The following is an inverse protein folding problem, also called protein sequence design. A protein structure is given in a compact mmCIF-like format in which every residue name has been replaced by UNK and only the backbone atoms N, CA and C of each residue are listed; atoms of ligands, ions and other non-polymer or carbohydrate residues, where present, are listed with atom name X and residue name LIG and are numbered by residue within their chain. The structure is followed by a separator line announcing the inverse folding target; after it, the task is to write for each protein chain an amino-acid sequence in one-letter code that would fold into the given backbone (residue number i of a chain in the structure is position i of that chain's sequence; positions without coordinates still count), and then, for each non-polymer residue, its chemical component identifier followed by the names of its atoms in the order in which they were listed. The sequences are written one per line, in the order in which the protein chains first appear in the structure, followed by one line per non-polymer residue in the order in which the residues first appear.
data_IF_876501776717
#
_entry.id   IF_876501776717
#
_cell.length_a   1.000
_cell.length_b   1.000
_cell.length_c   1.000
_cell.angle_alpha   90.00
_cell.angle_beta   90.00
_cell.angle_gamma   90.00
#
_symmetry.space_group_name_H-M   'P 1'
#
loop_
_entity.id
_entity.type
_entity.pdbx_description
1 polymer ?
#
# COMPACT_ATOMS: atom_id res chain seq x y z
N UNK A 1 3.05 3.32 1.63
CA UNK A 1 2.63 3.62 1.88
C UNK A 1 2.83 3.67 3.33
N UNK A 2 3.90 4.96 4.01
CA UNK A 2 4.39 4.95 5.19
C UNK A 2 3.11 5.92 6.23
N UNK A 3 2.60 5.11 6.99
CA UNK A 3 1.48 5.19 8.31
C UNK A 3 1.98 5.96 9.60
N UNK A 4 1.73 6.34 10.35
CA UNK A 4 1.75 7.09 11.75
C UNK A 4 0.88 5.27 12.36
N UNK A 5 1.93 4.67 12.81
CA UNK A 5 1.50 3.46 13.96
C UNK A 5 0.44 3.88 15.00
N UNK A 6 -1.03 3.64 15.09
CA UNK A 6 -1.48 4.14 15.89
C UNK A 6 -1.29 2.75 17.33
N UNK A 7 -1.62 3.32 18.26
CA UNK A 7 -1.55 2.82 19.57
C UNK A 7 -1.78 1.01 19.53
N UNK A 8 -2.90 0.67 18.92
CA UNK A 8 -3.13 -0.84 19.07
C UNK A 8 -2.31 -1.55 18.07
N UNK A 9 -1.72 -0.91 16.62
CA UNK A 9 -1.16 -1.73 16.17
C UNK A 9 0.58 -1.45 16.58
N UNK A 10 1.12 -0.66 17.54
CA UNK A 10 2.54 -1.10 17.92
C UNK A 10 2.69 -2.53 17.78
N UNK A 11 3.96 -2.98 17.96
CA UNK A 11 4.55 -4.05 18.27
C UNK A 11 4.25 -4.44 19.66
N UNK A 12 3.75 -6.23 19.35
CA UNK A 12 3.72 -6.32 20.49
C UNK A 12 4.23 -6.81 22.00
N UNK A 13 4.02 -6.62 23.03
CA UNK A 13 5.17 -6.95 24.08
C UNK A 13 5.59 -7.83 23.91
N UNK A 14 7.13 -8.09 24.22
CA UNK A 14 8.14 -7.03 25.12
C UNK A 14 8.12 -5.85 24.08
N UNK A 15 8.36 -6.21 22.88
CA UNK A 15 8.61 -4.74 21.87
C UNK A 15 8.06 -3.33 22.10
N UNK A 16 7.15 -3.16 22.69
CA UNK A 16 6.74 -2.13 23.24
C UNK A 16 6.65 -1.76 24.97
N UNK A 17 7.45 -2.09 25.68
CA UNK A 17 7.16 -2.21 26.71
C UNK A 17 7.75 -1.65 27.72
N UNK A 18 8.58 -0.37 27.13
CA UNK A 18 9.62 0.15 27.46
C UNK A 18 9.33 1.57 26.56
N UNK A 19 9.84 3.03 26.75
CA UNK A 19 10.34 3.94 25.96
C UNK A 19 10.71 3.98 25.26
N UNK A 20 11.40 3.20 24.79
CA UNK A 20 12.33 2.81 23.28
C UNK A 20 11.57 1.59 22.56
N UNK A 21 10.61 1.54 21.78
CA UNK A 21 10.36 0.62 21.20
C UNK A 21 11.04 0.14 20.36
N UNK A 22 11.57 -1.48 20.03
CA UNK A 22 11.69 -2.16 19.49
C UNK A 22 13.60 -2.10 19.71
N UNK A 23 13.79 -1.89 21.54
CA UNK A 23 14.83 -1.82 21.70
C UNK A 23 15.61 -3.32 21.52
N UNK A 24 17.14 -3.41 21.09
CA UNK A 24 17.59 -4.57 21.16
C UNK A 24 16.86 -5.49 20.29
N UNK A 25 16.45 -4.87 19.05
CA UNK A 25 15.37 -6.04 18.40
C UNK A 25 16.00 -6.41 16.74
N UNK A 26 15.91 -6.90 16.39
CA UNK A 26 15.91 -7.53 14.42
C UNK A 26 14.76 -7.65 14.14
N UNK A 27 13.76 -6.77 13.33
CA UNK A 27 12.52 -6.86 12.64
C UNK A 27 12.71 -7.83 11.09
N UNK A 28 12.01 -8.59 11.43
CA UNK A 28 12.26 -9.70 9.66
C UNK A 28 10.58 -9.30 9.29
N UNK A 29 10.71 -8.96 7.91
CA UNK A 29 9.81 -8.67 7.19
C UNK A 29 10.34 -9.04 5.87
N UNK A 30 8.64 -9.74 5.10
CA UNK A 30 8.74 -9.67 3.86
C UNK A 30 7.67 -8.90 2.80
N UNK A 31 8.47 -8.79 1.52
CA UNK A 31 7.60 -8.13 0.53
C UNK A 31 8.26 -9.08 -0.81
N UNK A 32 6.96 -8.83 -1.52
CA UNK A 32 6.47 -9.44 -3.10
C UNK A 32 7.59 -8.34 -4.10
N UNK A 33 8.44 -8.46 -5.06
CA UNK A 33 9.19 -7.66 -5.97
C UNK A 33 8.21 -7.71 -7.13
N UNK A 34 7.66 -6.75 -7.97
CA UNK A 34 6.96 -6.11 -9.07
C UNK A 34 8.27 -6.47 -10.45
N UNK A 35 9.14 -6.31 -10.02
CA UNK A 35 9.79 -6.22 -11.70
C UNK A 35 11.27 -7.53 -11.72
N UNK A 36 11.93 -7.42 -12.34
CA UNK A 36 12.98 -8.89 -12.14
C UNK A 36 14.11 -7.19 -12.12
N UNK A 37 15.41 -8.14 -11.74
CA UNK A 37 16.46 -6.84 -11.49
C UNK A 37 17.84 -7.55 -10.97
N UNK A 38 18.84 -7.57 -11.52
CA UNK A 38 20.22 -7.55 -11.03
C UNK A 38 20.59 -6.53 -9.82
N UNK A 39 20.32 -5.69 -9.55
CA UNK A 39 20.73 -4.82 -8.59
C UNK A 39 19.51 -4.18 -7.85
N UNK A 40 19.66 -4.28 -6.45
CA UNK A 40 18.23 -3.49 -5.90
C UNK A 40 18.38 -2.31 -4.74
N UNK A 41 18.03 -1.91 -4.53
CA UNK A 41 17.82 -0.56 -3.12
C UNK A 41 17.28 -0.72 -2.52
N UNK A 42 17.12 -0.68 -1.28
CA UNK A 42 16.07 -0.29 0.02
C UNK A 42 16.28 1.10 0.15
N UNK A 43 14.69 1.53 0.46
CA UNK A 43 14.38 3.11 1.18
C UNK A 43 13.31 2.53 2.44
N UNK A 44 14.35 2.75 3.41
CA UNK A 44 13.67 3.07 4.72
C UNK A 44 13.42 4.34 5.19
N UNK A 45 12.09 4.36 5.79
CA UNK A 45 11.67 6.02 6.45
C UNK A 45 11.32 6.16 7.85
N UNK A 46 11.74 7.44 8.26
CA UNK A 46 11.19 7.64 9.13
C UNK A 46 10.62 8.83 9.69
N UNK A 47 9.66 8.83 8.61
CA UNK A 47 8.77 9.97 8.24
C UNK A 47 7.61 10.71 9.10
N UNK A 48 6.98 9.53 10.12
CA UNK A 48 6.42 10.29 11.34
C UNK A 48 7.56 10.32 13.15
N UNK A 49 8.30 9.69 13.43
CA UNK A 49 9.13 9.64 14.36
C UNK A 49 9.49 11.08 14.18
N UNK A 50 9.65 11.27 15.79
CA UNK A 50 9.77 12.90 16.46
C UNK A 50 11.46 13.08 16.61
N UNK A 51 12.09 11.55 17.10
CA UNK A 51 13.35 11.76 17.07
C UNK A 51 14.15 11.14 15.74
N UNK A 52 15.64 11.53 15.57
CA UNK A 52 16.20 10.64 14.78
C UNK A 52 16.26 8.78 15.12
N UNK A 53 16.18 8.16 13.87
CA UNK A 53 16.13 6.85 13.70
C UNK A 53 17.48 6.24 13.32
N UNK A 54 18.10 5.16 14.72
CA UNK A 54 19.22 4.70 14.14
C UNK A 54 19.00 3.37 13.98
N UNK A 55 19.33 3.19 12.35
CA UNK A 55 19.86 2.39 12.16
C UNK A 55 21.19 1.24 11.94
N UNK A 56 21.45 -0.02 12.80
CA UNK A 56 22.55 -0.67 13.11
C UNK A 56 22.65 -1.32 11.95
N UNK A 57 22.06 -2.34 11.69
CA UNK A 57 22.09 -3.34 10.61
C UNK A 57 21.02 -3.71 9.88
N UNK A 58 21.23 -3.49 8.43
CA UNK A 58 19.82 -4.31 7.36
C UNK A 58 20.70 -5.48 6.81
N UNK A 59 19.69 -5.89 6.52
CA UNK A 59 20.08 -7.20 5.14
C UNK A 59 19.26 -7.56 4.56
N UNK A 60 18.96 -8.32 3.45
CA UNK A 60 17.90 -8.54 2.32
C UNK A 60 18.63 -9.88 2.46
N UNK A 61 17.24 -10.58 1.69
CA UNK A 61 17.56 -12.31 1.55
C UNK A 61 16.20 -12.55 0.28
N UNK A 62 15.99 -13.73 -0.54
CA UNK A 62 14.99 -14.44 -0.56
C UNK A 62 14.60 -15.45 0.58
N UNK A 63 13.07 -15.18 0.26
CA UNK A 63 12.67 -15.51 1.67
C UNK A 63 12.45 -17.15 1.14
N UNK A 64 12.68 -18.32 2.25
CA UNK A 64 12.44 -19.75 2.18
C UNK A 64 11.26 -20.02 1.39
N UNK A 65 11.55 -20.45 0.56
CA UNK A 65 10.39 -21.20 -0.74
C UNK A 65 9.40 -20.56 -0.92
N UNK A 66 9.56 -18.70 -1.33
CA UNK A 66 9.07 -17.61 -2.01
C UNK A 66 8.32 -17.28 -1.28
N UNK A 67 7.83 -17.84 0.13
CA UNK A 67 6.25 -17.28 0.83
C UNK A 67 6.59 -16.29 1.86
N UNK A 68 5.61 -15.28 1.46
CA UNK A 68 5.61 -14.29 2.64
C UNK A 68 4.83 -14.75 3.95
N UNK A 69 5.44 -13.76 4.73
CA UNK A 69 5.46 -14.11 6.21
C UNK A 69 6.14 -14.79 6.86
N UNK A 70 6.97 -15.62 6.22
CA UNK A 70 7.87 -16.69 6.60
C UNK A 70 9.11 -16.39 7.62
N UNK A 71 9.48 -16.80 8.56
CA UNK A 71 10.45 -16.28 9.45
C UNK A 71 11.92 -16.59 9.41
N UNK A 72 11.79 -17.89 8.13
CA UNK A 72 12.90 -18.53 7.31
C UNK A 72 13.57 -17.87 6.34
N UNK A 73 15.07 -17.73 6.16
CA UNK A 73 15.53 -17.30 4.92
C UNK A 73 16.24 -18.11 4.15
N UNK A 74 16.08 -17.69 2.53
CA UNK A 74 16.41 -18.98 1.84
C UNK A 74 18.11 -18.83 1.49
N UNK A 75 18.98 -19.89 2.47
CA UNK A 75 20.46 -20.45 2.56
C UNK A 75 20.94 -19.52 1.57
N UNK A 76 22.43 -18.77 1.44
CA UNK A 76 23.44 -18.57 0.60
C UNK A 76 22.61 -17.29 -0.13
N UNK A 77 21.58 -16.29 -0.06
CA UNK A 77 21.37 -15.47 -0.31
C UNK A 77 21.28 -13.81 0.09
N UNK A 78 21.31 -14.11 1.38
CA UNK A 78 21.83 -12.80 2.27
C UNK A 78 22.57 -12.21 1.90
N UNK A 79 22.21 -10.78 1.50
CA UNK A 79 23.09 -9.52 1.53
C UNK A 79 23.23 -8.47 2.73
N UNK A 80 24.38 -8.31 2.84
CA UNK A 80 24.39 -7.15 4.11
C UNK A 80 24.05 -5.74 3.28
N UNK A 81 23.00 -4.57 3.89
CA UNK A 81 22.92 -3.32 3.15
C UNK A 81 23.23 -2.68 3.96
N UNK A 82 24.30 -1.50 2.68
CA UNK A 82 25.00 -0.87 3.40
C UNK A 82 24.59 0.79 2.64
N UNK A 83 25.25 1.79 3.77
CA UNK A 83 24.22 3.21 3.27
C UNK A 83 25.37 4.30 2.86
N UNK A 84 26.12 4.68 1.88
CA UNK A 84 26.88 5.96 1.87
C UNK A 84 28.49 4.05 2.38
N UNK A 85 28.30 3.66 2.08
CA UNK A 85 29.62 2.19 2.36
C UNK A 85 29.65 2.10 4.03
N UNK A 86 28.49 3.14 5.27
CA UNK A 86 28.62 2.46 6.41
C UNK A 86 26.98 0.98 6.33
N UNK A 87 27.74 0.01 7.00
CA UNK A 87 26.40 -0.96 7.81
C UNK A 87 25.74 -0.26 8.67
N UNK A 88 25.44 0.91 8.74
CA UNK A 88 24.35 1.50 9.40
C UNK A 88 24.16 2.67 8.96
N UNK A 89 22.90 3.55 9.63
CA UNK A 89 22.92 5.11 9.47
C UNK A 89 21.91 5.81 10.42
N UNK A 90 21.27 6.49 10.07
CA UNK A 90 20.62 7.58 10.87
C UNK A 90 20.12 8.32 9.75
N UNK A 91 18.17 7.93 10.65
CA UNK A 91 17.47 8.61 9.61
C UNK A 91 16.89 9.89 9.98
N UNK A 92 16.90 11.13 9.87
CA UNK A 92 16.42 12.28 10.75
C UNK A 92 14.91 12.04 10.44
N UNK A 93 14.38 12.65 11.52
CA UNK A 93 13.03 12.97 12.08
C UNK A 93 12.39 13.55 10.51
N UNK A 94 11.36 12.86 10.20
CA UNK A 94 10.31 13.10 9.07
C UNK A 94 11.48 12.30 7.77
N UNK A 95 12.43 12.39 7.79
CA UNK A 95 13.76 11.85 6.74
C UNK A 95 13.43 10.60 5.91
N UNK A 96 13.95 10.15 5.37
CA UNK A 96 13.94 8.75 4.46
C UNK A 96 15.45 8.45 4.17
N UNK A 97 16.02 7.63 3.97
CA UNK A 97 17.31 7.09 3.71
C UNK A 97 17.14 6.25 2.57
N UNK A 98 18.21 6.01 1.26
CA UNK A 98 18.01 4.86 0.48
C UNK A 98 19.61 3.99 0.48
N UNK A 99 19.67 2.96 0.36
CA UNK A 99 21.03 1.88 0.50
C UNK A 99 21.83 1.61 -0.59
N UNK A 100 22.69 1.85 -0.30
CA UNK A 100 24.07 1.61 -1.62
C UNK A 100 23.23 0.43 -2.46
N UNK A 101 23.17 0.09 -3.79
CA UNK A 101 23.23 -0.67 -4.65
C UNK A 101 23.70 -2.32 -4.22
N UNK A 102 22.17 -2.93 -3.91
CA UNK A 102 22.80 -4.49 -3.27
C UNK A 102 22.73 -5.74 -4.70
N UNK A 103 23.74 -6.46 -5.20
CA UNK A 103 23.99 -7.12 -5.43
C UNK A 103 23.35 -8.78 -5.65
N UNK A 104 21.60 -8.47 -5.87
CA UNK A 104 20.81 -9.72 -5.33
C UNK A 104 20.27 -9.89 -6.42
N UNK A 105 19.89 -10.84 -7.34
CA UNK A 105 19.38 -10.81 -8.83
C UNK A 105 17.52 -11.49 -7.88
N UNK A 106 16.66 -10.62 -8.80
CA UNK A 106 15.34 -10.94 -8.45
C UNK A 106 14.65 -11.10 -9.37
N UNK A 107 13.68 -12.15 -9.44
CA UNK A 107 12.51 -12.06 -10.77
C UNK A 107 11.29 -11.30 -9.97
N UNK A 108 10.64 -10.69 -11.25
CA UNK A 108 9.20 -10.36 -10.83
C UNK A 108 8.75 -11.76 -9.94
N UNK A 109 7.69 -11.39 -8.68
CA UNK A 109 7.05 -11.66 -8.03
C UNK A 109 8.19 -12.72 -6.69
N UNK A 110 9.24 -12.40 -7.65
CA UNK A 110 9.80 -12.89 -5.92
C UNK A 110 9.61 -12.43 -4.72
N UNK A 111 9.90 -13.22 -3.58
CA UNK A 111 9.91 -12.51 -1.80
C UNK A 111 11.06 -12.54 -1.55
N UNK A 112 11.08 -10.95 -1.20
CA UNK A 112 12.63 -10.63 -0.46
C UNK A 112 11.97 -10.65 1.16
N UNK A 113 13.49 -11.55 1.84
CA UNK A 113 13.02 -10.82 3.32
C UNK A 113 13.59 -9.69 3.67
N UNK A 114 13.37 -8.56 4.49
CA UNK A 114 14.08 -7.70 4.68
C UNK A 114 14.53 -7.29 6.39
N UNK A 115 15.80 -7.56 6.79
CA UNK A 115 15.69 -7.72 8.30
C UNK A 115 16.16 -6.07 8.43
N UNK A 116 15.89 -5.49 9.76
CA UNK A 116 16.18 -4.14 10.23
C UNK A 116 16.84 -4.42 11.83
N UNK A 117 17.53 -4.26 12.28
CA UNK A 117 18.36 -4.32 13.54
C UNK A 117 18.40 -3.21 14.07
N UNK A 118 17.70 -2.91 14.85
CA UNK A 118 17.43 -1.55 16.55
C UNK A 118 18.25 -2.03 17.48
N UNK A 119 19.79 -1.21 17.70
CA UNK A 119 20.47 -1.63 18.52
C UNK A 119 19.64 -0.74 19.80
N UNK A 120 19.43 0.61 19.43
CA UNK A 120 18.47 1.73 20.41
C UNK A 120 17.42 1.46 20.68
N UNK A 121 16.72 0.88 19.38
CA UNK A 121 15.16 0.88 19.52
C UNK A 121 14.81 2.42 19.12
N UNK A 122 13.57 3.16 18.71
CA UNK A 122 12.97 4.37 18.53
C UNK A 122 12.32 4.39 19.95
N UNK A 123 12.99 5.93 20.10
CA UNK A 123 12.10 6.55 21.24
C UNK A 123 10.34 6.85 20.75
N UNK A 124 9.79 6.69 21.98
CA UNK A 124 8.06 6.97 22.17
C UNK A 124 7.43 6.27 20.67
N UNK A 125 6.30 6.11 21.27
CA UNK A 125 4.98 5.88 19.67
C UNK A 125 4.64 6.30 18.65
N UNK A 126 5.80 6.70 18.06
CA UNK A 126 5.56 7.78 16.91
C UNK A 126 6.26 6.80 16.05
N UNK A 127 6.00 5.56 15.32
CA UNK A 127 6.90 4.64 15.22
C UNK A 127 6.41 4.91 13.52
N UNK A 128 6.73 4.96 12.47
CA UNK A 128 6.91 5.13 10.62
C UNK A 128 6.37 3.24 10.68
N UNK A 129 4.82 2.78 10.36
CA UNK A 129 4.58 1.64 9.55
C UNK A 129 4.07 1.68 8.59
N UNK A 130 3.64 0.29 8.01
CA UNK A 130 2.55 0.07 7.17
C UNK A 130 1.29 -1.15 8.02
N UNK A 131 0.40 -0.52 8.99
CA UNK A 131 -0.56 -2.01 9.67
C UNK A 131 -1.15 -2.64 8.19
N UNK A 132 -1.43 -1.66 7.10
CA UNK A 132 -2.03 -2.66 6.17
C UNK A 132 -1.12 -3.87 5.59
N UNK A 133 0.40 -3.76 5.96
CA UNK A 133 1.03 -4.74 5.33
C UNK A 133 0.01 -6.48 4.50
N UNK A 134 -1.07 -6.75 5.58
CA UNK A 134 -1.49 -8.30 5.57
C UNK A 134 -0.18 -9.20 5.65
N UNK A 135 1.10 -8.67 5.92
CA UNK A 135 2.16 -10.08 6.00
C UNK A 135 2.68 -9.79 7.55
N UNK A 136 2.67 -10.99 7.76
CA UNK A 136 2.95 -11.51 8.95
C UNK A 136 4.63 -10.94 9.06
N UNK A 137 5.13 -10.09 9.83
CA UNK A 137 6.50 -9.65 10.23
C UNK A 137 6.84 -10.28 11.63
N UNK A 138 8.15 -11.25 11.84
CA UNK A 138 8.65 -11.56 12.65
C UNK A 138 9.99 -10.41 13.42
N UNK A 139 9.83 -10.71 15.05
CA UNK A 139 10.63 -9.81 15.45
C UNK A 139 11.42 -10.90 16.63
N UNK A 140 12.93 -10.13 16.96
CA UNK A 140 13.67 -11.39 18.06
C UNK A 140 14.50 -10.08 18.54
N UNK A 141 14.53 -10.36 20.12
CA UNK A 141 15.92 -9.70 20.58
C UNK A 141 16.79 -9.90 20.02
N UNK A 142 18.06 -9.32 20.35
CA UNK A 142 19.26 -9.38 19.94
C UNK A 142 19.58 -9.30 18.41
N UNK A 143 21.11 -9.09 17.60
CA UNK A 143 20.93 -8.86 16.14
C UNK A 143 21.17 -10.19 15.64
N UNK A 144 20.10 -10.78 14.76
CA UNK A 144 19.68 -11.65 13.97
C UNK A 144 19.53 -11.42 12.23
N UNK A 145 20.27 -10.23 11.27
CA UNK A 145 20.10 -9.85 10.75
C UNK A 145 21.28 -10.98 10.13
N UNK A 146 20.42 -11.78 9.10
CA UNK A 146 20.86 -12.63 8.20
C UNK A 146 20.81 -14.32 8.19
N UNK A 147 20.59 -14.37 9.89
CA UNK A 147 20.23 -15.37 10.16
C UNK A 147 19.22 -16.49 9.23
N UNK A 148 19.23 -18.00 9.46
CA UNK A 148 18.48 -18.45 8.37
C UNK A 148 17.11 -18.53 9.26
N UNK A 149 16.81 -18.64 10.40
CA UNK A 149 15.27 -18.62 11.20
C UNK A 149 15.65 -17.66 12.29
N UNK A 150 14.99 -16.86 13.34
CA UNK A 150 15.15 -16.74 14.67
C UNK A 150 14.57 -18.05 15.63
N UNK A 151 15.66 -18.13 16.66
CA UNK A 151 15.32 -19.70 17.54
C UNK A 151 15.87 -18.94 19.13
N UNK A 152 15.56 -17.93 19.09
CA UNK A 152 15.42 -17.33 20.42
C UNK A 152 14.02 -17.52 21.01
N UNK A 153 13.89 -17.30 22.23
CA UNK A 153 13.00 -17.39 23.20
C UNK A 153 11.73 -16.58 22.94
N UNK A 154 12.50 -15.20 22.74
CA UNK A 154 11.79 -13.56 22.82
C UNK A 154 10.82 -13.61 21.06
N UNK A 155 11.02 -14.89 19.94
CA UNK A 155 10.61 -14.51 18.77
C UNK A 155 9.17 -14.04 18.88
N UNK A 156 8.93 -13.49 18.41
CA UNK A 156 7.02 -12.92 18.58
C UNK A 156 6.76 -12.29 16.94
N UNK A 157 5.41 -12.55 16.79
CA UNK A 157 4.75 -11.65 15.16
C UNK A 157 3.76 -11.15 15.30
N UNK A 158 3.77 -9.90 14.25
CA UNK A 158 2.42 -8.94 14.25
C UNK A 158 2.02 -9.33 12.26
N UNK A 159 1.19 -9.24 11.70
CA UNK A 159 1.09 -8.77 10.90
C UNK A 159 0.74 -7.20 10.33
N UNK A 160 2.49 -6.25 9.88
CA UNK A 160 2.60 -5.54 9.98
C UNK A 160 3.76 -4.97 9.56
N UNK A 161 3.90 -4.19 8.88
CA UNK A 161 5.31 -3.46 7.78
C UNK A 161 5.88 -2.05 9.18
N UNK A 162 7.32 -2.62 9.38
CA UNK A 162 7.89 -1.46 10.00
C UNK A 162 9.11 -0.88 9.06
N UNK A 163 9.39 0.65 9.08
CA UNK A 163 10.44 0.91 8.41
C UNK A 163 10.34 1.37 7.25
N UNK A 164 9.83 0.03 6.52
CA UNK A 164 10.37 -0.27 4.58
C UNK A 164 9.26 0.83 4.19
N UNK A 165 9.75 1.62 3.36
CA UNK A 165 9.21 2.53 2.46
C UNK A 165 8.73 2.03 0.70
N UNK A 166 10.22 1.22 0.75
CA UNK A 166 9.71 0.81 -0.93
C UNK A 166 11.36 -0.56 -1.25
N UNK A 167 11.15 -0.78 -2.29
CA UNK A 167 12.77 -1.53 -2.80
C UNK A 167 12.61 -0.97 -4.28
N UNK A 168 13.85 -0.94 -4.74
CA UNK A 168 13.68 -0.13 -6.14
C UNK A 168 15.01 -1.42 -6.76
N UNK A 169 14.76 -1.52 -8.09
CA UNK A 169 15.78 -1.89 -9.20
C UNK A 169 16.23 -1.42 -10.18
N UNK A 170 17.30 -1.31 -10.27
CA UNK A 170 18.14 -0.62 -11.36
C UNK A 170 17.68 -1.44 -12.74
N UNK A 171 16.92 -0.60 -13.72
CA UNK A 171 16.12 -0.96 -14.35
C UNK A 171 16.37 0.33 -15.92
N UNK A 172 16.10 -0.69 -17.00
CA UNK A 172 16.33 -0.11 -18.57
C UNK A 172 15.24 1.62 -18.86
N UNK A 173 15.70 2.56 -19.01
CA UNK A 173 14.75 3.24 -19.57
C UNK A 173 13.06 3.04 -19.82
N UNK A 174 13.17 2.04 -20.49
CA UNK A 174 11.99 1.15 -20.95
C UNK A 174 11.05 0.75 -19.85
N UNK A 175 11.34 0.47 -18.39
CA UNK A 175 11.00 -0.14 -17.51
C UNK A 175 9.81 1.02 -16.87
N UNK A 176 8.88 1.68 -16.41
CA UNK A 176 7.94 2.15 -15.74
C UNK A 176 7.38 1.54 -14.60
N UNK A 177 6.97 2.81 -13.50
CA UNK A 177 5.72 2.44 -12.71
C UNK A 177 4.42 2.79 -12.89
N UNK A 178 3.57 2.56 -12.48
CA UNK A 178 1.96 2.50 -12.24
C UNK A 178 1.96 2.95 -10.51
N UNK A 179 1.76 3.89 -10.11
CA UNK A 179 1.52 4.77 -8.55
C UNK A 179 -0.14 4.29 -8.69
N UNK A 180 -0.17 3.52 -7.48
CA UNK A 180 -2.09 3.44 -6.98
C UNK A 180 -2.20 3.91 -5.94
N UNK A 181 -3.31 5.45 -5.44
CA UNK A 181 -3.47 6.25 -4.50
C UNK A 181 -4.89 5.19 -4.09
N UNK A 182 -4.83 5.21 -3.18
CA UNK A 182 -5.88 4.60 -2.87
C UNK A 182 -6.04 4.32 -1.43
N UNK A 183 -7.46 3.91 -0.51
CA UNK A 183 -8.23 3.65 0.57
C UNK A 183 -7.49 2.14 0.82
N UNK A 184 -8.55 1.67 2.20
CA UNK A 184 -8.63 0.15 2.51
C UNK A 184 -8.69 -0.70 1.68
N UNK A 185 -9.61 -0.41 0.67
CA UNK A 185 -9.23 -1.25 -0.74
C UNK A 185 -8.47 -1.65 -1.61
N UNK A 186 -7.88 -0.06 -1.96
CA UNK A 186 -6.39 -0.79 -2.84
C UNK A 186 -5.73 -1.36 -1.85
N UNK A 187 -5.63 -0.89 -0.33
CA UNK A 187 -4.21 -1.11 0.31
C UNK A 187 -4.40 -2.97 0.81
N UNK A 188 -6.10 -3.31 0.49
CA UNK A 188 -6.16 -4.49 0.52
C UNK A 188 -6.59 -5.38 1.59
N UNK A 189 -7.70 -4.54 2.48
CA UNK A 189 -8.38 -5.30 3.79
C UNK A 189 -9.52 -6.48 2.90
N UNK A 190 -9.65 -6.99 3.81
CA UNK A 190 -10.55 -8.40 3.39
C UNK A 190 -9.38 -9.35 2.14
N UNK A 191 -8.69 -9.22 2.08
CA UNK A 191 -7.71 -10.16 1.54
C UNK A 191 -6.75 -10.92 2.31
N UNK A 192 -6.59 -12.38 2.02
CA UNK A 192 -5.91 -12.84 3.38
C UNK A 192 -4.40 -12.84 3.52
N UNK A 193 -3.95 -12.98 4.86
CA UNK A 193 -2.90 -12.86 5.32
C UNK A 193 -1.52 -13.63 4.79
N UNK A 194 -0.38 -13.02 4.00
CA UNK A 194 0.62 -13.66 3.36
C UNK A 194 0.09 -14.42 2.29
N UNK A 195 -1.32 -14.26 1.74
CA UNK A 195 -1.50 -14.56 0.19
C UNK A 195 -1.51 -13.53 -0.95
N UNK A 196 -0.69 -12.27 -0.90
CA UNK A 196 -1.19 -11.14 -1.91
C UNK A 196 -2.00 -11.29 -2.68
N UNK A 197 -3.45 -11.70 -2.36
CA UNK A 197 -4.68 -12.07 -3.21
C UNK A 197 -5.45 -10.45 -2.87
N UNK A 198 -4.80 -9.32 -3.08
CA UNK A 198 -5.28 -7.82 -3.47
C UNK A 198 -5.03 -7.71 -4.79
N UNK A 199 -6.14 -6.76 -5.01
CA UNK A 199 -6.65 -6.57 -6.53
C UNK A 199 -5.35 -5.91 -7.50
N UNK A 200 -4.42 -5.62 -6.83
CA UNK A 200 -2.60 -4.67 -7.32
C UNK A 200 -1.90 -6.15 -7.21
N UNK A 201 -1.66 -7.00 -6.75
CA UNK A 201 -0.63 -8.01 -6.54
C UNK A 201 -1.45 -9.07 -7.24
N UNK A 202 -3.33 -9.22 -7.57
CA UNK A 202 -3.39 -10.32 -9.19
C UNK A 202 -3.19 -9.75 -10.15
N UNK A 203 -3.49 -8.09 -10.61
CA UNK A 203 -3.07 -7.78 -11.38
C UNK A 203 -1.78 -7.76 -12.00
N UNK A 204 -0.55 -7.69 -11.15
CA UNK A 204 0.55 -7.61 -11.32
C UNK A 204 0.98 -8.96 -12.08
N UNK A 205 0.52 -9.94 -11.37
CA UNK A 205 0.62 -11.60 -11.68
C UNK A 205 -0.11 -11.67 -13.05
N UNK A 206 -1.52 -11.07 -13.47
CA UNK A 206 -2.36 -10.78 -14.55
C UNK A 206 -1.26 -9.73 -15.98
N UNK A 207 -0.62 -9.16 -15.50
CA UNK A 207 0.03 -8.11 -16.05
C UNK A 207 1.50 -8.77 -16.23
N UNK A 208 2.36 -9.99 -15.61
CA UNK A 208 3.11 -10.69 -15.70
C UNK A 208 3.18 -11.67 -16.81
N UNK A 209 1.74 -11.70 -17.04
CA UNK A 209 1.60 -12.89 -18.19
C UNK A 209 1.20 -12.11 -19.23
N UNK A 210 1.35 -10.65 -19.61
CA UNK A 210 1.44 -9.94 -21.01
C UNK A 210 2.81 -9.42 -21.68
N UNK A 211 3.19 -9.60 -22.41
CA UNK A 211 4.56 -8.93 -22.68
C UNK A 211 4.60 -7.71 -22.74
N UNK A 212 3.38 -7.21 -22.87
CA UNK A 212 2.90 -5.54 -23.00
C UNK A 212 3.10 -4.74 -21.82
N UNK A 213 3.12 -5.35 -20.57
CA UNK A 213 2.66 -4.91 -19.47
C UNK A 213 3.76 -5.68 -18.20
N UNK A 214 4.72 -6.46 -18.89
CA UNK A 214 5.72 -6.83 -17.67
C UNK A 214 6.58 -6.17 -17.57
N UNK A 215 7.20 -4.55 -18.25
CA UNK A 215 8.04 -4.08 -18.03
C UNK A 215 7.50 -2.81 -16.69
N UNK A 216 6.05 -3.65 -16.29
CA UNK A 216 5.51 -1.72 -15.23
C UNK A 216 5.08 -2.66 -14.47
N UNK A 217 5.98 -2.06 -13.22
CA UNK A 217 5.82 -1.66 -11.59
C UNK A 217 4.55 -1.61 -11.14
N UNK A 218 3.73 -1.90 -10.33
CA UNK A 218 2.68 -1.54 -9.87
C UNK A 218 3.52 -0.85 -8.19
N UNK A 219 3.31 0.06 -7.59
CA UNK A 219 3.13 1.21 -6.25
C UNK A 219 1.99 1.10 -5.90
N UNK A 220 1.54 0.11 -4.78
CA UNK A 220 0.63 0.33 -3.63
C UNK A 220 1.04 1.25 -2.77
N UNK A 221 -0.02 2.73 -3.02
CA UNK A 221 0.54 4.02 -2.26
C UNK A 221 -1.00 4.23 -1.34
N UNK A 222 -1.64 3.31 -1.19
CA UNK A 222 -2.95 3.06 -0.37
C UNK A 222 -2.87 3.00 1.06
N UNK A 223 -3.40 3.37 1.97
CA UNK A 223 -3.88 2.70 3.36
C UNK A 223 -5.34 2.74 3.80
N UNK A 224 -5.20 1.86 4.86
CA UNK A 224 -6.63 1.94 5.49
C UNK A 224 -7.09 3.50 6.00
N UNK A 225 -8.11 3.79 5.95
CA UNK A 225 -8.78 4.65 6.52
C UNK A 225 -8.39 5.89 5.52
N UNK A 226 -7.82 5.78 4.60
CA UNK A 226 -7.29 7.21 4.14
C UNK A 226 -8.38 7.88 3.47
N UNK A 227 -7.72 9.44 2.87
CA UNK A 227 -9.27 10.45 2.68
C UNK A 227 -8.57 11.27 1.91
N UNK A 228 -9.10 11.70 0.47
CA UNK A 228 -8.84 12.65 -0.20
C UNK A 228 -8.20 14.14 0.38
N UNK A 229 -8.79 15.06 1.31
CA UNK A 229 -8.93 15.67 1.78
C UNK A 229 -8.31 16.42 3.17
N UNK A 230 -8.98 15.35 4.13
CA UNK A 230 -8.14 15.73 5.54
C UNK A 230 -7.59 13.93 5.95
N UNK A 231 -6.57 14.11 7.06
CA UNK A 231 -5.86 13.06 7.30
C UNK A 231 -6.45 11.65 7.87
N UNK A 232 -6.61 10.76 7.96
CA UNK A 232 -7.40 9.13 8.60
C UNK A 232 -6.57 9.02 9.55
N UNK A 233 -6.29 7.85 8.84
CA UNK A 233 -5.20 6.69 9.78
C UNK A 233 -3.43 7.15 8.96
N UNK A 234 -3.51 7.78 7.89
CA UNK A 234 -2.22 8.76 7.26
C UNK A 234 -2.71 10.04 6.62
N UNK A 235 -1.83 10.63 6.37
CA UNK A 235 -1.57 12.17 5.54
C UNK A 235 -2.95 12.43 4.63
N UNK A 236 -3.18 12.91 4.40
CA UNK A 236 -4.22 13.23 3.42
C UNK A 236 -4.02 13.05 1.56
N UNK A 237 -4.63 12.89 0.53
CA UNK A 237 -3.93 12.70 -0.51
C UNK A 237 -3.37 14.13 -1.15
N UNK A 238 -3.83 15.10 -0.65
CA UNK A 238 -3.18 15.94 -1.33
C UNK A 238 -2.46 16.61 -1.18
N UNK A 239 -2.05 16.20 -0.08
CA UNK A 239 -0.89 16.47 0.93
C UNK A 239 0.61 15.44 0.48
N UNK A 240 -0.13 14.43 0.27
CA UNK A 240 1.19 13.45 -0.22
C UNK A 240 0.98 12.79 -1.41
N UNK A 241 0.65 13.68 -2.24
CA UNK A 241 0.80 13.10 -3.67
C UNK A 241 2.27 13.44 -4.62
N UNK A 242 2.87 14.37 -3.99
CA UNK A 242 4.53 14.83 -4.71
C UNK A 242 5.30 13.19 -4.00
N UNK A 243 4.74 12.80 -2.67
CA UNK A 243 6.02 11.77 -1.97
C UNK A 243 5.25 10.55 -2.32
N UNK A 244 4.15 10.57 -2.93
CA UNK A 244 3.76 9.16 -3.22
C UNK A 244 3.65 8.82 -4.64
N UNK A 245 3.69 9.64 -5.48
CA UNK A 245 3.56 9.85 -7.05
C UNK A 245 4.95 9.99 -7.33
N UNK A 246 4.72 11.33 -7.21
CA UNK A 246 5.62 12.60 -8.29
C UNK A 246 7.07 11.88 -7.79
N UNK A 247 7.39 11.74 -6.55
CA UNK A 247 9.07 11.58 -6.59
C UNK A 247 9.06 9.90 -5.98
N UNK A 248 8.40 9.09 -7.00
CA UNK A 248 8.51 8.20 -6.95
C UNK A 248 9.37 7.43 -8.52
N UNK A 249 10.16 6.83 -8.48
CA UNK A 249 10.94 6.25 -9.36
C UNK A 249 10.07 5.59 -10.92
N UNK A 250 10.23 6.17 -11.44
CA UNK A 250 9.98 5.60 -13.51
C UNK A 250 8.47 5.61 -13.09
N UNK A 251 7.70 6.35 -12.29
CA UNK A 251 6.48 6.80 -12.64
C UNK A 251 5.74 6.89 -13.83
N UNK A 252 5.38 6.43 -14.84
CA UNK A 252 4.34 7.51 -15.96
C UNK A 252 2.74 6.72 -15.72
N UNK A 253 2.01 6.15 -14.96
CA UNK A 253 0.59 6.12 -14.91
C UNK A 253 0.55 6.30 -13.36
N UNK A 254 -1.02 6.74 -12.96
CA UNK A 254 -1.42 7.38 -11.36
C UNK A 254 -3.07 6.17 -11.35
N UNK A 255 -3.59 5.27 -10.76
CA UNK A 255 -4.39 5.45 -10.56
C UNK A 255 -4.99 5.71 -9.32
N UNK A 256 -6.15 6.32 -9.40
CA UNK A 256 -6.87 7.12 -8.24
C UNK A 256 -8.21 6.38 -7.86
N UNK A 257 -8.06 5.31 -6.72
CA UNK A 257 -9.03 4.82 -6.56
C UNK A 257 -9.38 5.02 -4.89
N UNK A 258 -10.72 5.82 -4.73
CA UNK A 258 -10.41 6.69 -3.36
C UNK A 258 -11.36 7.77 -3.23
N UNK A 259 -11.96 7.84 -1.82
CA UNK A 259 -12.76 8.79 -1.71
C UNK A 259 -14.50 8.12 -0.25
N UNK A 260 -14.34 6.92 -0.64
CA UNK A 260 -15.00 6.30 0.51
C UNK A 260 -15.19 6.82 1.92
N UNK A 261 -13.67 6.94 2.76
CA UNK A 261 -13.98 7.12 3.94
C UNK A 261 -14.26 9.13 4.02
N UNK A 262 -13.96 9.57 3.36
CA UNK A 262 -14.43 11.16 2.91
C UNK A 262 -15.91 11.13 2.72
N UNK A 263 -16.78 10.32 1.81
CA UNK A 263 -18.08 10.05 2.20
C UNK A 263 -18.55 9.47 3.57
N UNK A 264 -17.86 8.39 3.86
CA UNK A 264 -18.39 7.39 5.21
C UNK A 264 -18.15 8.23 6.26
N UNK A 265 -17.21 9.09 6.23
CA UNK A 265 -16.44 10.14 8.16
C UNK A 265 -17.78 11.36 8.05
N UNK A 266 -18.32 12.20 7.09
CA UNK A 266 -18.99 13.35 6.94
C UNK A 266 -20.22 12.49 7.19
N UNK A 267 -21.00 13.54 7.63
CA UNK A 267 -22.80 13.34 8.54
C UNK A 267 -23.04 13.32 7.62
N UNK A 268 -24.43 12.68 7.93
CA UNK A 268 -25.47 11.55 6.97
C UNK A 268 -26.65 12.78 6.47
N UNK A 269 -26.41 14.09 6.77
CA UNK A 269 -27.12 15.18 6.85
C UNK A 269 -26.99 15.37 5.01
N UNK A 270 -28.17 15.84 4.34
CA UNK A 270 -27.92 16.43 2.95
C UNK A 270 -26.96 17.41 2.86
N UNK A 271 -26.64 18.42 3.91
CA UNK A 271 -25.79 19.53 3.37
C UNK A 271 -24.27 19.19 3.50
N UNK A 272 -23.94 18.59 4.22
CA UNK A 272 -22.51 17.88 4.77
C UNK A 272 -22.37 17.25 3.55
N UNK A 273 -23.58 16.02 3.18
CA UNK A 273 -23.36 15.33 1.95
C UNK A 273 -23.42 15.81 0.57
N UNK A 274 -23.65 16.95 0.61
CA UNK A 274 -23.88 17.85 -0.66
C UNK A 274 -22.59 18.54 -0.48
N UNK A 275 -21.94 18.87 0.36
CA UNK A 275 -20.58 19.87 0.75
C UNK A 275 -19.24 18.63 0.38
N UNK A 276 -19.23 17.16 0.92
CA UNK A 276 -18.31 17.05 0.69
C UNK A 276 -18.54 16.35 -0.48
N UNK A 277 -19.76 16.08 -1.22
CA UNK A 277 -19.41 15.52 -2.86
C UNK A 277 -18.89 16.44 -3.59
N UNK A 278 -19.16 18.20 -3.53
CA UNK A 278 -18.49 19.28 -3.85
C UNK A 278 -16.84 19.30 -4.20
N UNK A 279 -16.36 19.03 -2.59
CA UNK A 279 -15.29 19.42 -2.56
C UNK A 279 -14.13 17.71 -3.23
N UNK A 280 -15.11 16.41 -3.01
CA UNK A 280 -14.25 15.44 -3.55
C UNK A 280 -14.41 16.10 -5.06
N UNK A 281 -15.28 16.25 -5.76
CA UNK A 281 -14.90 16.82 -7.33
C UNK A 281 -14.07 17.48 -7.21
N UNK A 282 -13.92 18.70 -6.79
CA UNK A 282 -12.61 19.92 -6.63
C UNK A 282 -11.36 19.33 -6.32
N UNK A 283 -11.67 18.45 -5.52
CA UNK A 283 -9.56 17.30 -5.15
C UNK A 283 -9.26 16.95 -6.37
N UNK A 284 -10.68 15.94 -6.63
CA UNK A 284 -10.18 15.07 -8.18
C UNK A 284 -9.75 15.90 -9.19
N UNK A 285 -10.33 17.08 -9.64
CA UNK A 285 -9.49 18.42 -10.84
C UNK A 285 -7.90 18.42 -9.85
N UNK A 286 -8.02 18.89 -8.84
CA UNK A 286 -6.28 19.55 -8.06
C UNK A 286 -5.72 18.22 -8.52
N UNK A 287 -6.28 16.43 -8.13
CA UNK A 287 -5.05 15.64 -8.22
C UNK A 287 -4.61 15.55 -9.56
N UNK A 288 -6.02 15.63 -10.59
CA UNK A 288 -5.57 15.66 -12.54
C UNK A 288 -4.48 16.35 -12.56
N UNK A 289 -4.73 17.74 -12.35
CA UNK A 289 -3.90 18.81 -12.91
C UNK A 289 -2.65 18.74 -12.15
N UNK A 290 -2.07 17.96 -11.27
CA UNK A 290 -0.98 18.06 -10.87
C UNK A 290 -0.52 16.99 -11.51
N UNK A 291 -1.00 15.67 -11.67
CA UNK A 291 -0.25 14.44 -12.12
C UNK A 291 -0.14 14.75 -13.70
N UNK A 292 -1.15 15.67 -14.57
CA UNK A 292 -1.20 15.72 -15.80
C UNK A 292 0.16 17.04 -16.22
N UNK A 293 0.41 17.73 -15.21
CA UNK A 293 1.75 18.61 -14.66
C UNK A 293 3.13 18.41 -14.94
N UNK A 294 2.89 16.62 -14.41
CA UNK A 294 4.03 15.92 -14.68
C UNK A 294 3.95 14.89 -15.90
N UNK A 295 2.89 15.09 -16.38
CA UNK A 295 2.34 14.25 -17.62
C UNK A 295 2.06 12.82 -17.64
N UNK A 296 1.84 12.82 -16.21
CA UNK A 296 1.12 10.98 -16.20
C UNK A 296 -0.21 11.32 -16.10
N UNK A 297 -0.49 10.06 -17.31
CA UNK A 297 -1.93 9.84 -17.71
C UNK A 297 -2.98 9.55 -16.15
N UNK A 298 -3.61 10.07 -15.46
CA UNK A 298 -4.46 9.40 -14.43
C UNK A 298 -5.95 8.55 -14.83
N UNK A 299 -5.86 6.76 -14.35
CA UNK A 299 -7.07 6.31 -14.56
C UNK A 299 -7.55 6.15 -13.22
N UNK A 300 -9.30 7.46 -13.26
CA UNK A 300 -10.33 7.23 -12.24
C UNK A 300 -10.91 5.74 -12.10
N UNK A 301 -10.73 5.35 -10.96
CA UNK A 301 -11.92 3.87 -10.10
C UNK A 301 -13.14 4.92 -9.68
N UNK A 302 -14.18 4.31 -9.87
CA UNK A 302 -15.39 4.25 -9.59
C UNK A 302 -15.24 4.11 -7.76
N UNK A 303 -16.19 4.67 -6.84
CA UNK A 303 -16.33 4.09 -5.74
C UNK A 303 -17.40 2.77 -5.44
N UNK A 304 -16.41 2.03 -5.06
CA UNK A 304 -17.70 0.94 -4.83
C UNK A 304 -18.71 0.95 -4.06
N UNK A 305 -19.68 -0.03 -3.41
CA UNK A 305 -21.06 -0.05 -3.11
C UNK A 305 -20.44 0.07 -1.09
N UNK A 306 -21.36 0.42 -0.52
CA UNK A 306 -20.93 0.30 0.48
C UNK A 306 -22.03 0.22 1.81
N UNK A 307 -23.03 -0.18 1.27
CA UNK A 307 -24.74 -0.35 1.91
C UNK A 307 -24.64 -1.91 2.53
N UNK A 308 -25.30 -1.88 3.65
CA UNK A 308 -25.69 -3.12 4.29
C UNK A 308 -27.12 -3.53 4.67
N UNK A 309 -27.56 -4.26 4.29
CA UNK A 309 -29.40 -4.84 4.26
C UNK A 309 -29.40 -4.53 5.67
N UNK A 310 -30.99 -3.94 5.59
CA UNK A 310 -31.27 -3.78 6.70
C UNK A 310 -31.62 -4.37 8.38
N UNK A 311 -30.93 -5.59 7.76
CA UNK A 311 -31.61 -7.06 9.17
C UNK A 311 -29.85 -7.27 9.35
N UNK A 312 -28.74 -6.77 8.73
CA UNK A 312 -27.85 -7.61 9.12
C UNK A 312 -27.14 -7.57 10.34
N UNK A 313 -26.60 -8.56 10.85
CA UNK A 313 -26.11 -8.59 12.04
C UNK A 313 -24.96 -7.65 12.14
N UNK A 314 -23.57 -6.95 11.31
CA UNK A 314 -23.25 -6.12 11.51
C UNK A 314 -23.60 -5.03 10.59
N UNK A 315 -24.11 -3.87 11.20
CA UNK A 315 -24.46 -2.30 10.08
C UNK A 315 -23.04 -1.66 10.34
N UNK A 316 -22.61 -1.90 8.83
CA UNK A 316 -21.67 -0.90 8.38
C UNK A 316 -21.91 0.56 8.58
N UNK A 317 -20.98 1.27 9.43
CA UNK A 317 -21.31 2.83 9.77
C UNK A 317 -21.63 3.48 8.48
N UNK A 318 -21.11 2.85 7.30
CA UNK A 318 -21.18 3.78 6.13
C UNK A 318 -22.43 3.93 5.33
N UNK A 319 -23.14 2.61 5.45
CA UNK A 319 -24.33 2.38 5.20
C UNK A 319 -25.85 3.56 4.97
N UNK A 320 -25.96 4.17 4.64
CA UNK A 320 -26.80 5.81 4.43
C UNK A 320 -27.49 5.75 3.35
N UNK A 321 -28.49 5.82 3.34
CA UNK A 321 -28.75 6.53 2.08
C UNK A 321 -29.03 7.40 1.29
N UNK A 322 -28.22 9.12 2.10
CA UNK A 322 -27.54 10.11 1.67
C UNK A 322 -26.06 9.78 1.20
N UNK A 323 -25.19 8.87 2.16
CA UNK A 323 -24.07 8.68 1.79
C UNK A 323 -24.41 8.25 0.22
N UNK A 324 -24.94 7.27 -0.09
CA UNK A 324 -25.64 6.77 -1.15
C UNK A 324 -25.45 7.25 -2.16
N UNK A 325 -27.07 8.54 -1.98
CA UNK A 325 -26.76 9.62 -3.23
C UNK A 325 -25.56 10.56 -3.46
N UNK A 326 -24.28 10.61 -2.49
CA UNK A 326 -22.77 11.38 -2.78
C UNK A 326 -22.30 10.79 -3.57
N UNK A 327 -22.12 8.63 -3.26
CA UNK A 327 -21.41 8.08 -3.94
C UNK A 327 -21.71 8.12 -5.37
N UNK A 328 -23.19 7.61 -5.51
CA UNK A 328 -23.68 7.79 -6.83
C UNK A 328 -23.44 8.90 -7.71
N UNK A 329 -23.77 10.57 -7.29
CA UNK A 329 -22.92 11.59 -7.95
C UNK A 329 -21.84 11.67 -8.49
N UNK A 330 -21.01 11.40 -7.44
CA UNK A 330 -19.71 11.29 -7.72
C UNK A 330 -19.55 10.30 -8.77
N UNK A 331 -19.98 9.31 -8.73
CA UNK A 331 -18.97 8.04 -9.69
C UNK A 331 -19.91 8.20 -11.33
N UNK A 332 -21.17 9.19 -10.88
CA UNK A 332 -21.82 9.77 -12.13
C UNK A 332 -20.84 10.72 -13.15
N UNK A 333 -20.52 11.78 -12.22
CA UNK A 333 -19.49 12.82 -12.40
C UNK A 333 -18.06 11.54 -12.98
N UNK A 334 -17.27 10.73 -12.47
CA UNK A 334 -16.34 10.14 -12.33
C UNK A 334 -16.47 9.53 -14.13
N UNK A 335 -17.79 9.05 -14.28
CA UNK A 335 -17.83 8.46 -15.67
C UNK A 335 -17.60 9.24 -16.37
N UNK A 336 -18.51 10.18 -16.83
CA UNK A 336 -19.09 11.03 -17.37
C UNK A 336 -18.30 12.21 -17.91
N UNK A 337 -17.76 13.19 -17.14
CA UNK A 337 -16.94 14.49 -16.87
C UNK A 337 -15.84 14.36 -18.00
N UNK A 338 -14.92 13.41 -18.59
CA UNK A 338 -13.54 13.28 -19.31
C UNK A 338 -12.53 14.29 -18.23
N UNK A 339 -12.22 14.22 -17.49
CA UNK A 339 -11.24 14.86 -16.48
C UNK A 339 -9.97 13.80 -16.51
N UNK A 340 -10.45 12.31 -15.98
CA UNK A 340 -9.60 11.25 -16.22
C UNK A 340 -9.34 10.65 -17.51
N UNK A 341 -7.81 10.43 -17.86
CA UNK A 341 -7.53 9.64 -19.10
C UNK A 341 -8.37 8.67 -19.36
N UNK A 342 -8.52 7.56 -18.45
CA UNK A 342 -9.76 6.72 -18.57
C UNK A 342 -10.73 6.14 -17.44
N UNK A 343 -11.30 5.53 -17.27
CA UNK A 343 -12.70 5.47 -16.24
C UNK A 343 -12.75 3.79 -15.77
N UNK A 344 -11.87 3.10 -14.64
CA UNK A 344 -12.50 1.85 -14.03
C UNK A 344 -13.80 1.69 -13.43
N UNK A 345 -14.58 1.32 -14.02
CA UNK A 345 -15.91 1.23 -13.40
C UNK A 345 -16.15 -0.16 -12.41
N UNK A 346 -15.30 0.13 -11.05
CA UNK A 346 -15.55 -0.42 -10.30
C UNK A 346 -16.79 -0.67 -9.44
N UNK A 347 -17.22 -0.01 -9.18
CA UNK A 347 -18.39 -0.01 -8.52
C UNK A 347 -19.45 -1.15 -9.31
N UNK A 348 -19.49 -0.87 -10.90
CA UNK A 348 -20.24 -2.10 -11.90
C UNK A 348 -19.84 -3.45 -11.46
N UNK A 349 -18.45 -3.44 -11.23
CA UNK A 349 -17.63 -4.75 -11.13
C UNK A 349 -18.31 -5.31 -9.76
N UNK A 350 -18.35 -4.82 -9.24
CA UNK A 350 -18.28 -4.94 -7.65
C UNK A 350 -19.82 -5.57 -6.84
N UNK A 351 -21.01 -4.36 -7.56
CA UNK A 351 -22.32 -4.26 -6.83
C UNK A 351 -23.04 -5.65 -7.40
N UNK A 352 -24.15 -5.82 -6.07
CA UNK A 352 -24.72 -6.26 -6.77
C UNK A 352 -25.99 -6.06 -7.51
N UNK A 353 -26.50 -6.76 -8.57
CA UNK A 353 -27.80 -6.32 -9.67
C UNK A 353 -29.09 -5.49 -9.13
N UNK A 354 -29.25 -6.64 -8.22
CA UNK A 354 -30.98 -6.57 -7.07
C UNK A 354 -30.38 -5.50 -6.22
N UNK A 355 -29.52 -5.15 -6.10
CA UNK A 355 -29.50 -4.26 -4.67
C UNK A 355 -27.58 -3.24 -4.74
N UNK A 356 -27.70 -2.45 -6.12
CA UNK A 356 -26.19 -1.74 -6.55
C UNK A 356 -26.12 -0.77 -5.44
N UNK A 357 -26.65 -0.45 -4.36
CA UNK A 357 -25.99 -0.02 -3.09
C UNK A 357 -25.27 -0.97 -2.52
N UNK A 358 -24.75 -2.18 -2.52
CA UNK A 358 -24.33 -3.29 -1.88
C UNK A 358 -23.49 -4.16 -2.51
N UNK A 359 -22.41 -4.48 -1.92
CA UNK A 359 -21.21 -5.56 -2.85
C UNK A 359 -22.40 -6.61 -3.32
N UNK A 360 -22.02 -7.33 -3.98
CA UNK A 360 -22.55 -8.56 -4.71
C UNK A 360 -21.84 -9.25 -3.54
N UNK A 361 -23.10 -10.56 -2.84
CA UNK A 361 -22.87 -11.88 -1.75
C UNK A 361 -21.53 -12.55 -1.71
N UNK A 362 -20.92 -13.08 -3.06
CA UNK A 362 -20.01 -13.71 -3.03
C UNK A 362 -18.28 -13.13 -2.81
N UNK A 363 -18.44 -11.30 -3.30
CA UNK A 363 -17.31 -10.42 -3.46
C UNK A 363 -17.35 -9.81 -1.69
N UNK A 364 -18.67 -9.74 -1.25
CA UNK A 364 -18.16 -9.55 0.31
C UNK A 364 -17.52 -9.56 1.09
N UNK A 365 -16.93 -9.04 2.08
CA UNK A 365 -15.89 -9.82 2.91
C UNK A 365 -16.42 -10.14 4.53
N UNK A 366 -18.20 -9.59 4.40
CA UNK A 366 -18.55 -9.96 5.60
C UNK A 366 -19.56 -8.33 6.13
N UNK A 367 -17.85 -7.27 6.08
CA UNK A 367 -18.48 -6.43 6.26
C UNK A 367 -19.16 -5.20 5.87
N UNK A 368 -19.60 -5.23 4.53
CA UNK A 368 -20.40 -4.47 4.12
C UNK A 368 -19.59 -3.06 2.87
N UNK A 369 -17.90 -3.51 3.44
CA UNK A 369 -17.90 -2.21 2.71
C UNK A 369 -16.44 -2.92 1.59
N UNK A 370 -15.60 -3.91 2.26
CA UNK A 370 -14.62 -4.61 1.63
C UNK A 370 -14.61 -5.85 0.51
N UNK A 371 -14.47 -5.63 -0.16
CA UNK A 371 -14.06 -6.89 -1.31
C UNK A 371 -13.58 -8.10 -0.45
N UNK A 372 -13.71 -9.48 -0.69
CA UNK A 372 -12.69 -10.27 -0.30
C UNK A 372 -12.06 -11.02 -1.31
N UNK A 373 -11.24 -11.86 -1.37
CA UNK A 373 -9.93 -12.52 -2.29
C UNK A 373 -11.14 -12.22 -3.57
N UNK A 374 -12.30 -12.99 -3.94
CA UNK A 374 -12.90 -13.05 -5.21
C UNK A 374 -12.80 -11.89 -5.79
N UNK A 375 -13.78 -10.80 -4.62
CA UNK A 375 -13.85 -9.09 -5.55
C UNK A 375 -12.66 -8.98 -5.63
N UNK A 376 -11.70 -9.24 -5.20
CA UNK A 376 -10.12 -8.82 -5.71
C UNK A 376 -10.02 -8.79 -7.28
N UNK A 377 -10.33 -10.20 -6.94
CA UNK A 377 -9.89 -10.90 -8.08
C UNK A 377 -10.93 -10.30 -9.71
N UNK A 378 -11.81 -10.44 -9.31
CA UNK A 378 -12.95 -9.77 -10.20
C UNK A 378 -12.46 -8.15 -10.92
N UNK A 379 -11.99 -7.20 -9.79
CA UNK A 379 -11.39 -6.11 -10.01
C UNK A 379 -10.01 -6.28 -11.22
N UNK A 380 -8.83 -7.40 -10.87
CA UNK A 380 -7.65 -7.72 -11.57
C UNK A 380 -8.32 -7.92 -13.07
N UNK A 381 -9.31 -9.01 -12.90
CA UNK A 381 -9.48 -9.35 -14.76
C UNK A 381 -10.37 -8.62 -15.17
N UNK A 382 -11.16 -7.69 -14.64
CA UNK A 382 -11.99 -6.79 -15.07
C UNK A 382 -11.01 -5.81 -15.84
N UNK A 383 -9.90 -5.08 -15.08
CA UNK A 383 -8.96 -4.06 -15.61
C UNK A 383 -8.57 -4.72 -16.73
N UNK A 384 -8.63 -3.38 -17.39
CA UNK A 384 -8.05 -3.09 -19.40
C UNK A 384 -6.11 -3.16 -19.64
N UNK A 385 -5.87 -3.99 -19.49
CA UNK A 385 -4.18 -4.09 -19.85
C UNK A 385 -3.59 -2.92 -20.69
N UNK A 386 -5.01 -2.64 -22.14
CA UNK A 386 -4.40 -2.08 -23.07
C UNK A 386 -4.21 -0.49 -22.54
N UNK A 387 -4.98 0.11 -21.90
CA UNK A 387 -4.62 1.72 -21.55
C UNK A 387 -3.26 1.87 -21.16
N UNK A 388 -2.18 0.75 -20.99
CA UNK A 388 -1.15 1.03 -20.96
C UNK A 388 -0.77 1.74 -22.24
N UNK A 389 -0.77 0.52 -22.62
CA UNK A 389 -0.12 1.20 -24.14
C UNK A 389 -0.80 2.15 -24.78
N UNK A 390 -2.40 2.52 -24.85
CA UNK A 390 -2.91 3.27 -25.01
C UNK A 390 -2.41 4.75 -24.69
N UNK A 391 -2.36 5.37 -23.14
CA UNK A 391 -1.84 6.06 -22.53
C UNK A 391 -0.24 5.84 -22.52
N UNK A 392 0.87 4.80 -22.92
CA UNK A 392 2.28 4.75 -23.08
C UNK A 392 2.60 5.89 -23.64
N UNK A 393 4.16 6.55 -23.11
CA UNK A 393 4.73 7.53 -23.84
C UNK A 393 5.25 6.43 -25.36
N UNK A 394 4.84 6.85 -26.20
CA UNK A 394 6.20 6.77 -27.57
C UNK A 394 6.96 6.79 -27.83
N UNK A 395 8.26 6.60 -27.39
CA UNK A 395 9.44 6.84 -27.12
C UNK A 395 9.91 7.93 -28.25
#
# INVERSE_FOLDING_TARGET
MPQLTEPANLPPPPYNSSTSIFQNTTIRQTIRVTQPGDEIRVRLSNAFGLDDLSITKVAVSLSAGQKLGTSIVQPNTTKEVAFSDSPDTIIPNGGLVVSDPINLSVKAQDTLTIDIYLQHGQSGGAITSHPGSRTTSWMSFGNWVGRTNFTDSSVNSVDHWYFISAIEALLPPTAHSCALVGDSITDGRGSDTNKNNRWPDLLLAKMQQNPKTTSIALLNQAAGGNRILADGLGPNVLARLDRDVLAQSGVQYAIVFEGVNDIGVADTDPASQEKIGDKLIASYQQIVTRLHAAQIPVFGATITPFGAPGNASNTQPYSDPEREKTRQRINEWIRTNGLFDAVLDFDRVLRDPEAPSRLKSEYNSGDYLHPNAAGYQALADYFPLGLFEEFGRLN
#
